data_IF_389688230244
#
_entry.id   IF_389688230244
#
_cell.length_a   1.000
_cell.length_b   1.000
_cell.length_c   1.000
_cell.angle_alpha   90.00
_cell.angle_beta   90.00
_cell.angle_gamma   90.00
#
_symmetry.space_group_name_H-M   'P 1'
#
loop_
_entity.id
_entity.type
_entity.pdbx_description
1 polymer ?
#
# COMPACT_ATOMS: atom_id res chain seq x y z
N UNK A 1 16.99 33.37 -4.89
CA UNK A 1 16.55 32.20 -5.00
C UNK A 1 16.15 31.64 -3.45
N UNK A 2 14.95 32.09 -3.33
CA UNK A 2 14.71 31.59 -1.87
C UNK A 2 14.94 30.24 -1.94
N UNK A 3 15.18 29.71 -0.61
CA UNK A 3 15.50 28.19 -0.23
C UNK A 3 13.88 28.26 0.09
N UNK A 4 13.79 27.14 -0.20
CA UNK A 4 12.01 26.64 0.59
C UNK A 4 12.84 25.83 1.19
N UNK A 5 12.64 26.55 2.64
CA UNK A 5 12.67 25.91 3.45
C UNK A 5 11.91 25.29 3.98
N UNK A 6 11.99 23.72 4.17
CA UNK A 6 11.04 22.81 5.02
C UNK A 6 10.12 23.40 6.56
N UNK A 7 8.51 23.28 6.43
CA UNK A 7 8.30 23.64 7.18
C UNK A 7 8.91 23.16 8.82
N UNK A 8 8.91 23.94 10.04
CA UNK A 8 9.61 23.34 11.13
C UNK A 8 8.72 22.09 11.59
N UNK A 9 9.65 21.79 11.93
CA UNK A 9 9.20 20.61 12.56
C UNK A 9 8.75 19.04 11.57
N UNK A 10 8.95 19.39 10.21
CA UNK A 10 9.16 18.14 9.23
C UNK A 10 10.77 17.76 9.29
N UNK A 11 10.86 16.18 9.51
CA UNK A 11 12.18 16.07 8.87
C UNK A 11 12.19 15.87 7.46
N UNK A 12 13.13 16.59 6.60
CA UNK A 12 13.34 16.87 5.86
C UNK A 12 13.50 15.12 5.01
N UNK A 13 12.78 14.53 4.34
CA UNK A 13 13.08 13.33 3.48
C UNK A 13 14.41 13.85 2.61
N UNK A 14 15.48 14.31 3.60
CA UNK A 14 16.71 14.64 2.57
C UNK A 14 17.13 13.62 1.60
N UNK A 15 16.73 14.43 0.28
CA UNK A 15 17.69 14.02 -1.23
C UNK A 15 17.91 12.03 -1.13
N UNK A 16 16.64 11.52 -0.32
CA UNK A 16 16.32 9.98 -0.43
C UNK A 16 15.88 9.98 -1.54
N UNK A 17 16.04 10.02 -2.81
CA UNK A 17 15.39 9.25 -4.00
C UNK A 17 14.62 8.14 -3.55
N UNK A 18 13.51 8.28 -3.59
CA UNK A 18 12.21 7.58 -3.38
C UNK A 18 12.33 6.50 -5.54
N UNK A 19 12.94 5.31 -4.82
CA UNK A 19 12.96 4.74 -6.13
C UNK A 19 11.57 4.35 -6.14
N UNK A 20 10.93 4.80 -7.37
CA UNK A 20 9.53 4.46 -7.74
C UNK A 20 8.96 3.16 -8.08
N UNK A 21 10.13 2.41 -8.65
CA UNK A 21 10.23 1.07 -8.95
C UNK A 21 9.76 0.08 -7.65
N UNK A 22 10.26 0.28 -6.64
CA UNK A 22 10.28 -0.52 -5.26
C UNK A 22 8.33 -0.55 -5.10
N UNK A 23 8.29 1.10 -5.14
CA UNK A 23 6.19 1.20 -4.58
C UNK A 23 5.66 0.42 -6.09
N UNK A 24 5.79 0.53 -7.13
CA UNK A 24 5.35 -0.30 -8.06
C UNK A 24 5.22 -1.40 -8.38
N UNK A 25 6.23 -1.98 -7.95
CA UNK A 25 6.76 -3.24 -8.40
C UNK A 25 5.92 -4.56 -7.04
N UNK A 26 5.61 -3.50 -5.45
CA UNK A 26 4.92 -4.40 -4.31
C UNK A 26 3.47 -4.36 -4.70
N UNK A 27 3.46 -2.93 -5.57
CA UNK A 27 1.95 -2.25 -5.92
C UNK A 27 1.14 -3.94 -7.02
N UNK A 28 2.01 -3.74 -7.91
CA UNK A 28 1.27 -4.83 -8.88
C UNK A 28 1.85 -6.39 -8.04
N UNK A 29 2.56 -6.94 -7.06
CA UNK A 29 2.95 -8.31 -6.77
C UNK A 29 1.59 -8.02 -5.60
N UNK A 30 1.12 -7.15 -5.26
CA UNK A 30 0.51 -6.96 -3.63
C UNK A 30 -1.50 -7.19 -4.95
N UNK A 31 -1.28 -6.46 -5.42
CA UNK A 31 -2.64 -6.57 -6.87
C UNK A 31 -2.89 -7.87 -7.26
N UNK A 32 -1.87 -8.78 -7.82
CA UNK A 32 -1.73 -9.83 -8.20
C UNK A 32 -2.06 -10.36 -7.30
N UNK A 33 -1.83 -10.76 -5.85
CA UNK A 33 -2.11 -12.11 -4.65
C UNK A 33 -3.24 -11.57 -3.87
N UNK A 34 -3.56 -10.12 -3.94
CA UNK A 34 -4.73 -10.07 -3.54
C UNK A 34 -6.20 -10.71 -4.72
N UNK A 35 -6.22 -10.71 -6.26
CA UNK A 35 -6.73 -10.77 -6.90
C UNK A 35 -6.99 -12.74 -6.30
N UNK A 36 -5.85 -13.57 -6.28
CA UNK A 36 -5.64 -14.92 -5.75
C UNK A 36 -6.45 -14.95 -4.92
N UNK A 37 -6.14 -14.29 -3.88
CA UNK A 37 -6.70 -14.80 -2.32
C UNK A 37 -8.15 -14.13 -2.19
N UNK A 38 -8.65 -12.95 -2.83
CA UNK A 38 -10.06 -12.55 -2.83
C UNK A 38 -10.78 -13.57 -2.12
N UNK A 39 -11.12 -14.60 -3.64
CA UNK A 39 -12.26 -15.69 -2.99
C UNK A 39 -12.39 -16.63 -1.96
N UNK A 40 -10.69 -16.95 -1.11
CA UNK A 40 -10.71 -17.87 0.00
C UNK A 40 -11.46 -16.64 0.90
N UNK A 41 -11.29 -15.43 1.19
CA UNK A 41 -11.16 -14.38 2.06
C UNK A 41 -12.96 -14.19 1.88
N UNK A 42 -13.19 -13.81 0.41
CA UNK A 42 -14.80 -13.66 0.49
C UNK A 42 -15.54 -15.08 1.15
N UNK A 43 -15.27 -16.07 0.88
CA UNK A 43 -16.11 -17.33 1.59
C UNK A 43 -15.69 -17.36 3.04
N UNK A 44 -14.46 -17.08 3.69
CA UNK A 44 -14.48 -16.81 5.21
C UNK A 44 -15.69 -16.05 5.79
N UNK A 45 -15.63 -15.08 5.39
CA UNK A 45 -15.98 -13.72 5.66
C UNK A 45 -18.22 -14.16 5.68
N UNK A 46 -18.03 -15.18 3.97
CA UNK A 46 -19.72 -15.31 3.56
C UNK A 46 -20.78 -15.45 4.82
N UNK A 47 -20.42 -16.07 6.35
CA UNK A 47 -21.00 -16.18 7.31
C UNK A 47 -21.71 -15.06 8.05
N UNK A 48 -21.23 -14.07 7.66
CA UNK A 48 -21.37 -12.30 8.63
C UNK A 48 -21.74 -11.78 7.26
N UNK A 49 -21.46 -11.80 6.01
CA UNK A 49 -22.09 -10.76 4.96
C UNK A 49 -22.53 -10.91 3.49
N UNK A 50 -22.69 -12.61 3.90
CA UNK A 50 -23.86 -13.25 2.61
C UNK A 50 -23.04 -13.36 1.36
N UNK A 51 -24.27 -12.26 0.80
CA UNK A 51 -24.23 -12.24 -1.04
C UNK A 51 -23.32 -10.90 -0.94
N UNK A 52 -22.79 -10.25 -0.50
CA UNK A 52 -22.28 -8.82 0.01
C UNK A 52 -20.36 -9.30 -0.22
N UNK A 53 -20.33 -10.49 0.98
CA UNK A 53 -18.97 -11.13 0.83
C UNK A 53 -17.68 -10.61 -0.38
N UNK A 54 -18.18 -10.88 -1.86
CA UNK A 54 -17.09 -11.01 -2.45
C UNK A 54 -16.75 -9.17 -2.45
N UNK A 55 -17.88 -8.19 -2.62
CA UNK A 55 -17.60 -6.96 -2.86
C UNK A 55 -17.45 -6.16 -1.85
N UNK A 56 -16.95 -6.85 -0.45
CA UNK A 56 -16.57 -6.22 0.75
C UNK A 56 -15.04 -6.32 1.08
N UNK A 57 -14.52 -7.76 0.63
CA UNK A 57 -13.25 -7.84 0.09
C UNK A 57 -12.85 -7.03 -0.75
N UNK A 58 -13.28 -7.10 -2.13
CA UNK A 58 -12.71 -6.28 -3.11
C UNK A 58 -12.60 -5.09 -2.76
N UNK A 59 -13.80 -4.33 -1.73
CA UNK A 59 -13.29 -2.53 -1.53
C UNK A 59 -12.52 -2.68 -0.71
N UNK A 60 -12.05 -3.57 0.68
CA UNK A 60 -11.34 -3.94 1.51
C UNK A 60 -9.77 -4.26 0.49
N UNK A 61 -9.55 -4.63 -0.62
CA UNK A 61 -8.84 -4.99 -0.77
C UNK A 61 -8.23 -3.58 -2.43
N UNK A 62 -8.38 -2.72 -2.17
CA UNK A 62 -8.70 -1.60 -3.19
C UNK A 62 -7.84 -0.60 -2.18
N UNK A 63 -8.36 -0.27 -1.22
CA UNK A 63 -7.74 0.34 0.05
C UNK A 63 -6.47 -0.12 0.57
N UNK A 64 -6.74 -1.58 0.76
CA UNK A 64 -5.33 -1.88 1.69
C UNK A 64 -4.28 -2.45 1.11
N UNK A 65 -4.61 -2.64 -0.20
CA UNK A 65 -3.06 -3.01 -0.95
C UNK A 65 -2.31 -1.77 -1.21
N UNK A 66 -2.86 -0.62 -1.79
CA UNK A 66 -2.35 0.67 -2.16
C UNK A 66 -1.26 1.38 -0.44
N UNK A 67 -2.05 1.17 0.63
CA UNK A 67 -1.29 1.06 1.96
C UNK A 67 -0.28 0.34 2.16
N UNK A 68 -0.68 -0.89 2.02
CA UNK A 68 0.40 -1.71 2.27
C UNK A 68 1.63 -1.75 1.64
N UNK A 69 1.75 -1.58 -0.07
CA UNK A 69 2.23 -0.93 -0.93
C UNK A 69 3.26 0.42 -0.82
N UNK A 70 2.70 1.08 -0.16
CA UNK A 70 3.44 2.68 0.16
C UNK A 70 4.06 2.46 1.79
N UNK A 71 3.65 1.87 2.53
CA UNK A 71 4.25 1.21 3.70
C UNK A 71 5.72 0.65 3.34
N UNK A 72 5.54 -0.27 2.46
CA UNK A 72 6.99 -1.08 2.37
C UNK A 72 7.55 -0.33 1.26
N UNK A 73 7.67 0.59 0.63
CA UNK A 73 8.24 1.53 -0.37
C UNK A 73 9.28 2.51 1.30
N UNK A 74 8.21 2.79 2.15
CA UNK A 74 8.67 3.89 2.96
C UNK A 74 9.83 3.23 3.82
N UNK A 75 9.62 2.27 4.40
CA UNK A 75 10.13 1.15 4.78
C UNK A 75 11.55 0.39 4.36
N UNK A 76 11.46 0.30 3.10
CA UNK A 76 12.54 0.02 2.26
C UNK A 76 13.90 0.92 2.20
N UNK A 77 13.08 2.23 1.81
CA UNK A 77 13.97 3.53 2.45
C UNK A 77 15.06 3.84 3.64
N UNK A 78 13.99 3.51 4.33
CA UNK A 78 14.56 3.27 6.16
C UNK A 78 15.31 2.28 6.20
N UNK A 79 15.28 1.27 5.94
CA UNK A 79 16.25 0.24 6.32
C UNK A 79 17.62 0.38 5.24
N UNK A 80 17.24 0.86 3.80
CA UNK A 80 18.82 1.54 3.28
C UNK A 80 19.03 2.58 3.51
N UNK A 81 18.65 3.45 4.53
CA UNK A 81 19.30 5.20 4.63
C UNK A 81 20.36 4.76 5.46
#
# INVERSE_FOLDING_TARGET
>A
MEDSGGLPGRSEMGSKIFSPFVDRFSLIALSVSGIIIAPEIASGIEPFLGEKSFSAVACGLIITIPLIASSIGKLYIRIRA
#
